data_IF_552673848802
#
_entry.id   IF_552673848802
#
_cell.length_a   1.000
_cell.length_b   1.000
_cell.length_c   1.000
_cell.angle_alpha   90.00
_cell.angle_beta   90.00
_cell.angle_gamma   90.00
#
_symmetry.space_group_name_H-M   'P 1'
#
loop_
_entity.id
_entity.type
_entity.pdbx_description
1 polymer ?
#
# COMPACT_ATOMS: atom_id res chain seq x y z
N UNK A 1 20.27 7.61 36.63
CA UNK A 1 20.88 6.47 36.18
C UNK A 1 19.43 5.75 35.85
N UNK A 2 18.86 6.01 34.55
CA UNK A 2 17.45 5.59 33.91
C UNK A 2 17.51 4.50 33.07
N UNK A 3 17.55 2.95 33.91
CA UNK A 3 17.52 1.60 33.33
C UNK A 3 15.99 2.08 32.43
N UNK A 4 16.15 2.98 30.85
CA UNK A 4 14.98 2.38 30.12
C UNK A 4 14.97 1.01 29.63
N UNK A 5 14.42 0.09 30.37
CA UNK A 5 14.59 -1.83 30.05
C UNK A 5 12.81 -2.02 30.03
N UNK A 6 11.65 -1.07 29.53
CA UNK A 6 10.55 -1.36 28.88
C UNK A 6 9.95 -1.62 27.77
N UNK A 7 10.25 -2.82 27.58
CA UNK A 7 8.45 -3.78 26.87
C UNK A 7 7.48 -3.05 26.74
N UNK A 8 7.14 -1.68 26.30
CA UNK A 8 5.88 -1.29 26.55
C UNK A 8 5.05 -1.57 25.34
N UNK A 9 5.12 -1.88 24.01
CA UNK A 9 4.53 -3.09 23.49
C UNK A 9 3.95 -3.81 23.56
N UNK A 10 3.09 -4.40 24.47
CA UNK A 10 1.96 -5.20 25.16
C UNK A 10 0.73 -5.38 23.85
N UNK A 11 0.15 -6.18 23.60
CA UNK A 11 -1.07 -6.91 22.86
C UNK A 11 -2.12 -5.33 23.30
N UNK A 12 -2.77 -4.80 22.33
CA UNK A 12 -3.49 -3.17 22.90
C UNK A 12 -5.46 -3.34 22.18
N UNK A 13 -6.01 -3.87 22.59
CA UNK A 13 -7.03 -4.07 22.52
C UNK A 13 -7.79 -2.83 22.22
N UNK A 14 -8.73 -2.29 21.37
CA UNK A 14 -9.14 -0.76 20.57
C UNK A 14 -10.42 -1.38 19.54
N UNK A 15 -11.10 -0.54 19.63
CA UNK A 15 -12.52 -0.39 18.84
C UNK A 15 -12.63 0.74 18.29
N UNK A 16 -12.64 0.40 16.54
CA UNK A 16 -12.44 2.00 15.94
C UNK A 16 -13.50 1.24 15.18
N UNK A 17 -14.36 2.32 14.73
CA UNK A 17 -15.60 2.28 13.87
C UNK A 17 -15.05 1.44 12.18
N UNK A 18 -16.66 1.05 11.99
CA UNK A 18 -15.74 0.79 10.36
C UNK A 18 -15.73 1.48 9.60
N UNK A 19 -14.43 1.43 8.45
CA UNK A 19 -14.37 2.49 7.69
C UNK A 19 -13.22 1.52 6.86
N UNK A 20 -13.71 2.00 5.79
CA UNK A 20 -12.36 1.41 4.58
C UNK A 20 -10.75 1.70 4.91
N UNK A 21 -10.17 0.43 4.58
CA UNK A 21 -8.50 0.47 5.31
C UNK A 21 -8.08 0.64 3.88
N UNK A 22 -6.73 1.55 4.07
CA UNK A 22 -5.80 1.93 3.36
C UNK A 22 -5.32 0.22 2.68
N UNK A 23 -4.49 -0.44 3.44
CA UNK A 23 -4.32 -1.52 3.24
C UNK A 23 -4.83 -2.72 2.33
N UNK A 24 -6.37 -2.29 2.37
CA UNK A 24 -7.03 -3.21 1.78
C UNK A 24 -7.20 -2.95 0.08
N UNK A 25 -6.86 -1.83 0.04
CA UNK A 25 -6.83 -1.17 -1.59
C UNK A 25 -6.42 -1.78 -2.38
N UNK A 26 -4.92 -2.23 -2.60
CA UNK A 26 -3.64 -2.77 -3.28
C UNK A 26 -5.11 -4.56 -3.44
N UNK A 27 -5.73 -5.11 -2.59
CA UNK A 27 -6.24 -6.12 -3.17
C UNK A 27 -7.69 -5.68 -3.88
N UNK A 28 -8.30 -4.88 -3.05
CA UNK A 28 -9.47 -4.10 -3.73
C UNK A 28 -9.07 -3.98 -5.08
N UNK A 29 -8.40 -3.27 -5.68
CA UNK A 29 -7.83 -2.87 -6.81
C UNK A 29 -7.73 -4.04 -7.80
N UNK A 30 -7.16 -5.45 -7.70
CA UNK A 30 -7.08 -6.48 -8.42
C UNK A 30 -8.29 -7.47 -8.14
N UNK A 31 -8.57 -7.74 -7.50
CA UNK A 31 -10.13 -8.74 -7.07
C UNK A 31 -11.05 -7.72 -7.81
N UNK A 32 -11.58 -6.94 -7.43
CA UNK A 32 -12.98 -5.99 -7.80
C UNK A 32 -13.07 -4.94 -7.49
N UNK A 33 -12.25 -3.75 -8.33
CA UNK A 33 -12.35 -2.59 -8.63
C UNK A 33 -13.22 -1.80 -8.19
N UNK A 34 -14.89 -2.06 -8.50
CA UNK A 34 -15.92 -1.17 -8.26
C UNK A 34 -16.19 -1.19 -7.34
N UNK A 35 -15.66 -2.56 -6.07
CA UNK A 35 -15.92 -1.82 -4.56
C UNK A 35 -15.15 -0.74 -3.95
N UNK A 36 -14.10 0.12 -4.63
CA UNK A 36 -13.77 1.02 -4.22
C UNK A 36 -14.61 2.56 -4.60
N UNK A 37 -15.02 3.01 -3.30
CA UNK A 37 -15.84 4.21 -3.36
C UNK A 37 -15.50 5.54 -4.02
N UNK A 38 -15.71 5.92 -5.06
CA UNK A 38 -15.00 7.74 -5.75
C UNK A 38 -15.77 8.81 -4.36
N UNK A 39 -14.92 9.68 -4.18
CA UNK A 39 -15.21 11.04 -3.55
C UNK A 39 -14.73 10.60 -2.21
N UNK A 40 -15.39 11.71 -1.24
CA UNK A 40 -15.36 11.65 0.31
C UNK A 40 -15.66 10.39 1.14
N UNK A 41 -14.48 9.54 1.65
CA UNK A 41 -14.82 8.40 2.48
C UNK A 41 -13.93 8.90 4.06
N UNK A 42 -14.74 8.01 4.52
CA UNK A 42 -14.01 7.56 6.03
C UNK A 42 -12.67 6.40 5.94
N UNK A 43 -11.83 6.74 5.81
CA UNK A 43 -10.46 5.33 5.76
C UNK A 43 -9.81 5.87 6.46
N UNK A 44 -9.34 4.08 7.20
CA UNK A 44 -8.10 3.80 8.38
C UNK A 44 -6.91 3.89 7.87
N UNK A 45 -5.83 4.90 7.71
CA UNK A 45 -4.20 4.75 7.66
C UNK A 45 -3.75 3.43 7.34
N UNK A 46 -3.00 3.64 6.50
CA UNK A 46 -2.12 2.06 6.74
C UNK A 46 -1.41 1.97 7.89
N UNK A 47 -0.96 0.53 8.45
CA UNK A 47 -0.71 0.06 9.42
C UNK A 47 0.75 0.82 9.72
N UNK A 48 1.35 0.42 8.26
CA UNK A 48 2.91 0.80 8.70
C UNK A 48 2.73 2.67 9.27
N UNK A 49 1.92 2.94 8.32
CA UNK A 49 2.21 4.11 8.40
C UNK A 49 2.02 4.91 9.90
N UNK A 50 0.56 4.44 10.72
CA UNK A 50 0.34 4.79 11.83
C UNK A 50 1.32 4.05 12.87
N UNK A 51 2.10 3.46 12.80
CA UNK A 51 2.99 2.75 13.82
C UNK A 51 4.30 3.88 13.70
N UNK A 52 4.58 4.34 12.47
CA UNK A 52 5.90 4.66 11.83
C UNK A 52 5.61 6.31 12.70
N UNK A 53 4.88 6.89 12.38
CA UNK A 53 4.20 7.88 13.06
C UNK A 53 3.57 7.99 13.97
N UNK A 54 4.28 7.24 14.76
CA UNK A 54 3.10 7.27 16.35
C UNK A 54 1.38 7.84 16.59
N UNK A 55 0.75 7.40 15.51
CA UNK A 55 -0.50 8.23 15.02
C UNK A 55 -1.21 7.06 15.73
N UNK A 56 -2.66 7.26 16.42
CA UNK A 56 -3.63 6.33 16.33
C UNK A 56 -3.79 6.15 15.68
N UNK A 57 -4.56 4.72 15.29
CA UNK A 57 -5.57 3.62 14.18
C UNK A 57 -6.44 4.81 14.72
N UNK A 58 -7.04 5.57 13.84
CA UNK A 58 -8.44 6.70 13.55
C UNK A 58 -9.15 6.60 12.05
N UNK A 59 -10.20 6.05 11.78
CA UNK A 59 -11.34 6.86 10.36
C UNK A 59 -10.54 8.17 10.51
N UNK A 60 -10.16 8.25 9.44
CA UNK A 60 -9.65 10.02 9.08
C UNK A 60 -10.35 9.77 7.88
N UNK A 61 -11.10 11.21 7.32
CA UNK A 61 -11.98 11.45 5.97
C UNK A 61 -10.65 11.18 4.81
N UNK A 62 -10.83 11.09 4.05
CA UNK A 62 -10.37 10.84 2.52
C UNK A 62 -10.92 11.41 1.72
N UNK A 63 -10.88 11.96 0.49
CA UNK A 63 -10.78 11.84 -0.58
C UNK A 63 -10.04 11.01 -1.79
N UNK A 64 -11.06 9.84 -2.76
CA UNK A 64 -10.23 8.85 -3.59
C UNK A 64 -10.86 9.70 -4.88
N UNK A 65 -9.93 9.67 -5.66
CA UNK A 65 -10.04 10.25 -7.28
C UNK A 65 -9.57 8.71 -8.20
N UNK A 66 -10.26 8.87 -9.29
CA UNK A 66 -9.87 7.55 -10.10
C UNK A 66 -9.74 8.51 -11.50
N UNK A 67 -8.72 7.97 -12.09
CA UNK A 67 -8.79 8.63 -13.55
C UNK A 67 -8.18 7.35 -14.46
N UNK A 68 -8.82 7.39 -15.42
CA UNK A 68 -8.67 6.33 -16.16
C UNK A 68 -8.19 7.14 -17.47
N UNK A 69 -7.16 6.06 -17.97
CA UNK A 69 -6.46 6.07 -18.90
C UNK A 69 -6.26 5.16 -20.26
N UNK A 70 -5.71 5.06 -21.00
CA UNK A 70 -5.87 4.38 -22.46
C UNK A 70 -5.97 2.74 -21.59
N UNK A 71 -5.03 2.26 -21.06
CA UNK A 71 -4.49 0.85 -20.21
C UNK A 71 -4.52 1.10 -19.08
N UNK A 72 -4.22 2.10 -18.14
CA UNK A 72 -4.29 1.70 -16.89
C UNK A 72 -5.47 2.95 -16.31
N UNK A 73 -5.19 3.06 -14.72
CA UNK A 73 -5.86 3.80 -14.10
C UNK A 73 -5.30 4.26 -12.85
N UNK A 74 -5.31 5.20 -12.88
CA UNK A 74 -4.64 6.17 -11.26
C UNK A 74 -5.98 6.18 -10.21
N UNK A 75 -5.60 5.45 -8.82
CA UNK A 75 -6.30 5.79 -8.15
C UNK A 75 -5.32 6.92 -6.84
N UNK A 76 -6.09 8.02 -6.77
CA UNK A 76 -5.72 9.11 -5.88
C UNK A 76 -6.30 9.12 -4.64
N UNK A 77 -5.68 9.06 -3.52
CA UNK A 77 -6.60 9.11 -2.25
C UNK A 77 -5.73 9.99 -1.29
N UNK A 78 -6.52 11.53 -1.09
CA UNK A 78 -5.72 12.52 -0.82
C UNK A 78 -6.53 12.61 0.85
N UNK A 79 -5.48 12.65 1.97
CA UNK A 79 -6.34 12.84 3.11
C UNK A 79 -6.98 13.94 3.50
N UNK A 80 -7.45 14.67 4.10
CA UNK A 80 -8.05 16.17 4.28
C UNK A 80 -7.15 16.22 6.14
N UNK A 81 -7.14 15.95 6.62
CA UNK A 81 -6.48 16.04 8.10
C UNK A 81 -5.32 15.14 8.22
N UNK A 82 -4.65 15.02 7.30
CA UNK A 82 -3.10 14.82 7.36
C UNK A 82 -2.64 14.93 6.07
N UNK A 83 -1.29 15.64 5.82
CA UNK A 83 -1.21 16.11 4.67
C UNK A 83 -0.07 15.02 4.10
N UNK A 84 -1.25 14.38 3.53
CA UNK A 84 -0.37 13.01 2.99
C UNK A 84 -1.05 12.50 1.95
N UNK A 85 -0.61 12.13 0.63
CA UNK A 85 -1.47 11.56 -0.59
C UNK A 85 -0.92 10.37 -1.19
N UNK A 86 -1.83 9.28 -1.48
CA UNK A 86 -1.06 7.97 -2.11
C UNK A 86 -2.07 7.95 -3.20
N UNK A 87 -0.92 7.51 -4.43
CA UNK A 87 -1.34 7.13 -5.43
C UNK A 87 -0.71 6.11 -6.19
N UNK A 88 -1.74 5.33 -6.53
CA UNK A 88 -1.56 3.82 -7.05
C UNK A 88 -1.76 3.59 -8.43
N UNK A 89 -1.20 3.53 -9.52
CA UNK A 89 -0.95 2.99 -10.89
C UNK A 89 -1.64 1.78 -10.83
N UNK A 90 -2.52 1.01 -11.92
CA UNK A 90 -2.89 -0.29 -12.07
C UNK A 90 -3.01 -0.38 -13.62
N UNK A 91 -2.61 -1.24 -14.16
CA UNK A 91 -3.36 -1.97 -15.67
C UNK A 91 -4.89 -1.81 -15.20
N UNK A 92 -5.88 -2.00 -16.02
CA UNK A 92 -6.80 -1.83 -16.06
C UNK A 92 -7.35 -3.66 -16.59
N UNK A 93 -6.68 -4.06 -17.51
CA UNK A 93 -6.89 -5.46 -17.88
C UNK A 93 -6.44 -6.48 -16.33
N UNK A 94 -7.03 -7.14 -16.55
CA UNK A 94 -6.75 -8.18 -15.78
C UNK A 94 -5.49 -9.28 -15.69
N UNK A 95 -4.70 -9.32 -14.46
CA UNK A 95 -4.93 -9.54 -13.07
C UNK A 95 -5.08 -7.95 -11.95
N UNK A 96 -4.78 -6.90 -13.38
CA UNK A 96 -4.95 -5.33 -13.12
C UNK A 96 -3.91 -5.09 -12.21
N UNK A 97 -2.90 -4.89 -12.63
CA UNK A 97 -1.28 -5.14 -11.83
C UNK A 97 -1.02 -4.06 -11.40
N UNK A 98 -0.72 -3.73 -10.11
CA UNK A 98 -0.16 -2.60 -9.82
C UNK A 98 1.15 -2.15 -10.33
N UNK A 99 1.33 -1.15 -11.11
CA UNK A 99 2.81 -0.71 -12.17
C UNK A 99 3.64 0.34 -11.17
N UNK A 100 3.05 0.91 -10.16
CA UNK A 100 3.88 1.97 -9.32
C UNK A 100 2.75 2.32 -8.24
N UNK A 101 3.12 2.62 -7.31
CA UNK A 101 2.41 3.88 -6.50
C UNK A 101 3.65 4.64 -5.83
N UNK A 102 2.96 5.93 -5.09
CA UNK A 102 3.88 6.77 -4.10
C UNK A 102 3.12 7.57 -3.44
N UNK A 103 4.00 8.07 -2.40
CA UNK A 103 3.39 8.67 -0.91
C UNK A 103 4.22 9.96 -1.02
N UNK A 104 2.83 10.91 -1.12
CA UNK A 104 3.40 12.62 -0.77
C UNK A 104 3.57 12.42 0.83
N UNK A 105 4.59 12.91 1.74
CA UNK A 105 4.39 12.73 3.10
C UNK A 105 4.21 14.24 3.50
N UNK A 106 3.79 15.50 2.75
CA UNK A 106 3.50 16.84 2.75
C UNK A 106 4.67 17.40 3.09
N UNK A 107 5.74 16.93 3.42
CA UNK A 107 7.19 17.63 3.30
C UNK A 107 7.70 17.83 2.41
N UNK A 108 7.13 17.66 1.44
CA UNK A 108 8.50 17.38 0.05
C UNK A 108 9.10 16.42 -0.27
N UNK A 109 8.77 15.15 0.89
CA UNK A 109 9.57 13.92 0.49
C UNK A 109 8.62 13.05 -0.10
N UNK A 110 8.75 12.54 -1.08
CA UNK A 110 8.44 11.62 -2.14
C UNK A 110 8.63 10.39 -2.10
N UNK A 111 7.90 9.27 -1.67
CA UNK A 111 8.13 7.74 -1.45
C UNK A 111 7.63 7.10 -2.81
N UNK A 112 8.40 6.21 -3.85
CA UNK A 112 7.70 5.78 -4.96
C UNK A 112 8.23 4.28 -4.44
N UNK A 113 7.22 3.40 -5.79
CA UNK A 113 7.86 2.36 -5.92
C UNK A 113 7.48 1.96 -7.52
N UNK A 114 8.15 1.76 -8.40
CA UNK A 114 8.03 1.09 -9.51
C UNK A 114 7.74 -0.70 -9.70
N UNK A 115 7.11 -1.20 -10.54
CA UNK A 115 7.14 -2.60 -10.91
C UNK A 115 8.40 -2.83 -11.81
N UNK A 116 9.45 -4.04 -11.04
CA UNK A 116 10.49 -3.68 -12.07
C UNK A 116 10.23 -4.98 -13.31
N UNK A 117 10.11 -6.23 -12.70
CA UNK A 117 9.96 -7.30 -13.24
C UNK A 117 8.89 -8.55 -12.54
N UNK A 118 8.15 -9.20 -13.11
CA UNK A 118 6.92 -10.36 -12.76
C UNK A 118 7.63 -11.55 -13.05
N UNK A 119 7.68 -12.63 -12.35
CA UNK A 119 7.80 -14.12 -13.06
C UNK A 119 6.88 -14.99 -12.45
N UNK A 120 6.24 -15.81 -13.29
CA UNK A 120 4.83 -16.47 -13.32
C UNK A 120 5.66 -18.29 -13.42
N UNK A 121 6.40 -18.73 -12.72
CA UNK A 121 6.93 -20.18 -12.42
C UNK A 121 6.02 -20.57 -11.38
N UNK A 122 6.59 -22.20 -11.65
CA UNK A 122 5.89 -23.19 -10.66
C UNK A 122 7.06 -23.20 -9.49
N UNK A 123 6.45 -22.72 -8.22
CA UNK A 123 7.42 -21.88 -7.20
C UNK A 123 7.94 -23.29 -6.44
N UNK A 124 6.81 -24.02 -6.08
CA UNK A 124 7.31 -25.48 -5.33
C UNK A 124 8.28 -26.45 -5.89
N UNK A 125 8.45 -26.29 -7.46
CA UNK A 125 9.56 -26.89 -8.04
C UNK A 125 10.67 -25.94 -7.93
N UNK A 126 10.80 -24.79 -7.89
CA UNK A 126 11.85 -23.91 -8.29
C UNK A 126 12.09 -22.81 -6.96
N UNK A 127 11.73 -23.84 -5.24
CA UNK A 127 12.24 -23.31 -4.12
C UNK A 127 13.76 -23.18 -3.30
N UNK A 128 14.75 -24.17 -3.97
CA UNK A 128 16.02 -24.47 -3.62
C UNK A 128 17.18 -23.28 -4.00
N UNK A 129 18.26 -23.64 -3.72
CA UNK A 129 19.13 -22.49 -3.95
C UNK A 129 20.11 -23.10 -5.44
N UNK A 130 19.54 -24.19 -5.90
CA UNK A 130 20.32 -24.66 -7.43
C UNK A 130 19.25 -23.09 -8.50
N UNK A 131 18.05 -22.57 -7.94
CA UNK A 131 17.31 -21.52 -8.78
C UNK A 131 17.87 -20.55 -8.56
N UNK A 132 18.73 -20.17 -7.61
CA UNK A 132 19.43 -18.73 -7.41
C UNK A 132 19.71 -17.77 -8.75
N UNK A 133 19.96 -18.47 -9.69
CA UNK A 133 19.76 -17.43 -10.83
C UNK A 133 18.58 -17.21 -11.37
N UNK A 134 17.66 -17.78 -11.12
CA UNK A 134 16.22 -16.98 -11.24
C UNK A 134 16.20 -15.49 -10.67
N UNK A 135 16.71 -15.36 -9.88
CA UNK A 135 16.73 -13.70 -9.25
C UNK A 135 17.43 -12.62 -10.13
N UNK A 136 18.44 -12.79 -11.00
CA UNK A 136 18.84 -12.28 -12.73
C UNK A 136 17.59 -12.11 -12.76
N UNK A 137 16.58 -12.85 -13.52
CA UNK A 137 15.13 -12.40 -14.23
C UNK A 137 14.17 -11.73 -13.33
N UNK A 138 14.29 -11.35 -12.25
CA UNK A 138 13.95 -10.13 -11.54
C UNK A 138 14.51 -9.24 -11.14
N UNK A 139 15.96 -8.71 -11.58
CA UNK A 139 16.24 -7.79 -11.47
C UNK A 139 17.29 -7.47 -10.14
N UNK A 140 17.29 -8.80 -9.14
CA UNK A 140 17.62 -9.25 -8.26
C UNK A 140 19.26 -9.33 -7.41
N UNK A 141 20.50 -9.21 -8.82
CA UNK A 141 21.55 -9.53 -8.82
C UNK A 141 22.53 -9.16 -7.94
N UNK A 142 22.65 -8.92 -6.86
CA UNK A 142 23.50 -8.38 -5.90
C UNK A 142 24.12 -9.17 -5.05
#
# INVERSE_FOLDING_TARGET
>A
MEYSYFEAEGDIEKNVNAALLEDELFNRIRIRPESIPVGNVDMIPANTFTRLSHQAIKPTKVTITKTEQATTAIYKIEYLHLPRTLTIETEKAFPRKILSWSEDGGDGLITKATLKQTLKIDYWSKNSNQYESLRAELGLDK
#
